data_IF_913824482600
#
_entry.id   IF_913824482600
#
_cell.length_a   1.000
_cell.length_b   1.000
_cell.length_c   1.000
_cell.angle_alpha   90.00
_cell.angle_beta   90.00
_cell.angle_gamma   90.00
#
_symmetry.space_group_name_H-M   'P 1'
#
loop_
_entity.id
_entity.type
_entity.pdbx_description
1 polymer ?
#
# COMPACT_ATOMS: atom_id res chain seq x y z
N UNK A 1 11.29 16.48 11.59
CA UNK A 1 10.16 15.78 11.57
C UNK A 1 9.11 16.03 10.24
N UNK A 2 8.29 15.37 9.89
CA UNK A 2 7.90 16.11 8.84
C UNK A 2 6.27 15.69 9.35
N UNK A 3 5.46 16.22 8.72
CA UNK A 3 4.02 15.99 9.47
C UNK A 3 3.46 15.11 9.19
N UNK A 4 3.01 14.37 10.71
CA UNK A 4 2.29 12.88 10.76
C UNK A 4 1.03 13.17 10.26
N UNK A 5 0.63 12.33 9.69
CA UNK A 5 -1.11 12.35 9.46
C UNK A 5 -1.93 10.96 9.90
N UNK A 6 -2.63 11.01 10.48
CA UNK A 6 -3.81 10.00 11.15
C UNK A 6 -4.94 9.88 10.93
N UNK A 7 -5.66 8.74 10.45
CA UNK A 7 -7.30 8.51 10.31
C UNK A 7 -7.97 9.45 11.60
N UNK A 8 -9.11 10.20 11.10
CA UNK A 8 -9.75 10.57 12.10
C UNK A 8 -10.40 9.67 13.09
N UNK A 9 -10.62 8.37 12.24
CA UNK A 9 -10.99 7.12 13.27
C UNK A 9 -10.47 7.29 14.02
N UNK A 10 -9.03 6.78 14.30
CA UNK A 10 -8.09 6.52 15.05
C UNK A 10 -7.79 7.45 15.97
N UNK A 11 -7.44 9.19 15.92
CA UNK A 11 -8.10 9.82 16.49
C UNK A 11 -9.03 10.36 17.26
N UNK A 12 -10.07 9.59 16.86
CA UNK A 12 -11.50 9.76 17.96
C UNK A 12 -11.56 8.41 18.32
N UNK A 13 -10.37 7.22 18.16
CA UNK A 13 -10.58 6.15 18.99
C UNK A 13 -12.41 5.37 18.54
N UNK A 14 -12.74 5.68 17.31
CA UNK A 14 -13.93 5.24 16.85
C UNK A 14 -13.60 3.97 15.84
N UNK A 15 -14.58 3.14 15.58
CA UNK A 15 -14.22 1.91 13.94
C UNK A 15 -13.93 3.12 12.59
N UNK A 16 -13.65 2.15 12.24
CA UNK A 16 -13.07 2.57 10.82
C UNK A 16 -14.51 2.72 10.06
N UNK A 17 -14.84 3.11 8.90
CA UNK A 17 -16.23 3.51 8.45
C UNK A 17 -16.14 2.66 7.13
N UNK A 18 -17.55 2.42 7.08
CA UNK A 18 -18.23 1.16 5.81
C UNK A 18 -17.49 1.36 4.75
N UNK A 19 -16.65 0.74 4.02
CA UNK A 19 -15.94 0.51 2.60
C UNK A 19 -14.91 1.75 2.51
N UNK A 20 -14.64 1.92 4.07
CA UNK A 20 -13.03 2.69 3.93
C UNK A 20 -13.52 4.71 3.84
N UNK A 21 -13.98 4.55 3.23
CA UNK A 21 -15.03 5.67 2.59
C UNK A 21 -14.30 7.21 3.24
N UNK A 22 -14.17 7.14 4.30
CA UNK A 22 -13.97 8.31 5.49
C UNK A 22 -12.23 8.40 5.22
N UNK A 23 -11.34 6.75 5.10
CA UNK A 23 -10.03 7.03 5.52
C UNK A 23 -9.71 7.00 4.14
N UNK A 24 -10.17 6.98 2.77
CA UNK A 24 -9.61 7.24 1.60
C UNK A 24 -9.71 9.08 1.91
N UNK A 25 -10.76 9.52 2.11
CA UNK A 25 -10.98 10.62 2.10
C UNK A 25 -9.64 11.47 2.42
N UNK A 26 -9.54 11.06 3.72
CA UNK A 26 -8.51 11.26 5.07
C UNK A 26 -7.07 11.66 3.75
N UNK A 27 -7.08 10.03 3.65
CA UNK A 27 -5.65 10.23 2.84
C UNK A 27 -5.55 11.08 1.72
N UNK A 28 -6.54 11.39 0.80
CA UNK A 28 -6.34 12.22 -0.54
C UNK A 28 -6.35 14.03 -0.51
N UNK A 29 -6.94 13.95 1.49
CA UNK A 29 -6.74 15.30 1.60
C UNK A 29 -5.26 15.37 2.01
N UNK A 30 -4.48 14.54 3.04
CA UNK A 30 -3.18 14.76 2.85
C UNK A 30 -1.85 14.88 1.41
N UNK A 31 -2.80 13.68 0.60
CA UNK A 31 -1.86 14.11 -0.52
C UNK A 31 -2.42 15.43 -0.80
N UNK A 32 -3.50 15.59 -0.97
CA UNK A 32 -3.73 17.31 -1.44
C UNK A 32 -2.43 18.46 -0.50
N UNK A 33 -2.75 18.04 0.93
CA UNK A 33 -2.20 19.05 1.66
C UNK A 33 -0.14 19.15 1.43
N UNK A 34 0.44 17.83 0.77
CA UNK A 34 1.27 17.31 0.74
C UNK A 34 1.77 18.24 -0.91
N UNK A 35 1.26 18.08 -1.29
CA UNK A 35 1.03 19.06 -3.01
C UNK A 35 1.56 20.41 -3.08
N UNK A 36 0.00 20.52 -2.48
CA UNK A 36 0.03 22.36 -2.35
C UNK A 36 0.29 23.20 -1.13
N UNK A 37 0.50 22.40 0.04
CA UNK A 37 0.90 23.38 0.91
C UNK A 37 2.20 22.97 1.26
N UNK A 38 2.89 22.15 1.44
CA UNK A 38 3.79 21.59 1.86
C UNK A 38 4.76 21.36 0.35
N UNK A 39 4.35 21.39 -0.84
CA UNK A 39 4.98 22.06 -2.20
C UNK A 39 6.04 21.07 -2.69
N UNK A 40 5.11 20.08 -2.27
CA UNK A 40 5.81 18.35 -3.11
C UNK A 40 5.12 18.13 -3.71
N UNK A 41 6.19 17.77 -4.84
CA UNK A 41 5.53 17.67 -6.60
C UNK A 41 5.55 16.41 -6.41
N UNK A 42 6.24 15.32 -5.76
CA UNK A 42 5.79 13.81 -5.55
C UNK A 42 5.30 13.38 -4.15
N UNK A 43 4.55 12.54 -4.34
CA UNK A 43 3.71 12.08 -3.12
C UNK A 43 3.56 10.77 -3.14
N UNK A 44 3.96 9.45 -2.22
CA UNK A 44 3.78 7.75 -2.35
C UNK A 44 2.96 7.68 -1.67
N UNK A 45 1.86 6.88 -1.49
CA UNK A 45 1.04 6.19 -0.05
C UNK A 45 1.73 5.30 0.34
N UNK A 46 1.18 5.12 1.32
CA UNK A 46 1.98 3.71 1.81
C UNK A 46 0.59 3.04 3.21
N UNK A 47 0.29 2.02 2.84
CA UNK A 47 -0.32 1.80 4.20
C UNK A 47 -0.55 -0.05 4.21
N UNK A 48 -1.06 -0.65 5.39
CA UNK A 48 -0.81 -2.06 5.53
C UNK A 48 -1.58 -2.34 6.32
N UNK A 49 -2.36 -3.64 6.19
CA UNK A 49 -3.74 -3.80 6.22
C UNK A 49 -4.67 -3.17 5.59
N UNK A 50 -5.59 -3.08 6.80
CA UNK A 50 -6.83 -2.06 6.25
C UNK A 50 -6.12 -0.39 5.34
N UNK A 51 -5.87 -0.03 5.85
CA UNK A 51 -4.82 1.09 5.41
C UNK A 51 -4.48 1.00 4.05
N UNK A 52 -3.51 -0.45 3.71
CA UNK A 52 -3.60 -0.76 2.36
C UNK A 52 -4.81 -0.47 1.19
N UNK A 53 -5.51 -1.06 2.20
CA UNK A 53 -7.14 -0.61 0.77
C UNK A 53 -7.48 0.62 0.54
N UNK A 54 -7.19 1.46 1.64
CA UNK A 54 -7.03 3.18 1.57
C UNK A 54 -6.33 3.38 0.60
N UNK A 55 -4.87 3.07 0.70
CA UNK A 55 -4.02 3.37 -0.20
C UNK A 55 -4.45 2.80 -1.63
N UNK A 56 -4.82 1.80 -2.03
CA UNK A 56 -5.15 0.88 -3.16
C UNK A 56 -6.23 2.03 -3.97
N UNK A 57 -7.39 2.75 -3.28
CA UNK A 57 -8.62 3.50 -3.63
C UNK A 57 -8.35 5.15 -3.48
N UNK A 58 -7.01 5.37 -2.78
CA UNK A 58 -6.33 6.56 -3.28
C UNK A 58 -5.85 6.70 -4.24
N UNK A 59 -4.74 5.66 -4.49
CA UNK A 59 -3.95 5.57 -5.52
C UNK A 59 -4.39 5.68 -6.82
N UNK A 60 -5.77 5.07 -6.97
CA UNK A 60 -6.57 5.06 -8.34
C UNK A 60 -6.99 6.99 -8.49
N UNK A 61 -6.44 7.95 -8.20
CA UNK A 61 -7.09 9.13 -8.60
C UNK A 61 -5.13 9.73 -8.88
N UNK A 62 -5.54 11.00 -9.80
CA UNK A 62 -4.22 11.35 -10.20
C UNK A 62 -3.13 12.17 -9.84
N UNK A 63 -3.47 11.86 -8.46
CA UNK A 63 -2.69 12.94 -6.84
C UNK A 63 -1.46 11.70 -6.58
N UNK A 64 -1.14 10.92 -6.68
CA UNK A 64 -0.03 9.84 -6.47
C UNK A 64 1.02 9.28 -7.42
N UNK A 65 1.99 9.25 -7.14
CA UNK A 65 3.43 8.84 -7.54
C UNK A 65 3.87 7.49 -7.64
N UNK A 66 3.16 6.91 -7.09
CA UNK A 66 2.93 5.16 -6.67
C UNK A 66 2.53 4.62 -4.92
N UNK A 67 2.05 3.49 -5.06
CA UNK A 67 1.76 3.04 -4.03
C UNK A 67 2.57 1.91 -3.46
N UNK A 68 2.67 1.59 -1.98
CA UNK A 68 3.33 1.03 -1.32
C UNK A 68 2.22 0.09 -0.20
N UNK A 69 1.91 -0.98 -0.85
CA UNK A 69 0.97 -2.16 -0.06
C UNK A 69 1.32 -3.12 1.31
N UNK A 70 1.44 -2.72 1.97
CA UNK A 70 1.87 -3.96 3.25
C UNK A 70 0.86 -4.94 3.79
N UNK A 71 1.25 -6.09 4.08
CA UNK A 71 0.64 -6.95 4.40
C UNK A 71 -1.07 -7.37 3.73
N UNK A 72 -1.50 -7.27 2.53
CA UNK A 72 -2.72 -7.37 2.00
C UNK A 72 -3.16 -8.59 2.43
N UNK A 73 -4.71 -8.35 2.95
CA UNK A 73 -5.63 -9.38 3.64
C UNK A 73 -6.90 -9.49 2.59
N UNK A 74 -6.69 -10.70 1.59
CA UNK A 74 -8.33 -10.44 0.64
C UNK A 74 -8.99 -11.83 0.64
N UNK A 75 -8.42 -12.90 1.43
CA UNK A 75 -9.16 -14.37 1.58
C UNK A 75 -10.03 -14.21 2.21
N UNK A 76 -11.17 -15.04 0.69
CA UNK A 76 -12.57 -14.76 1.39
C UNK A 76 -13.49 -12.70 0.66
N UNK A 77 -12.67 -12.16 0.48
CA UNK A 77 -13.05 -10.83 -0.19
C UNK A 77 -12.62 -10.28 -1.97
N UNK A 78 -13.56 -10.73 -2.47
CA UNK A 78 -13.47 -10.20 -3.98
C UNK A 78 -13.55 -9.27 -4.36
N UNK A 79 -14.27 -8.61 -3.68
CA UNK A 79 -14.10 -6.92 -3.77
C UNK A 79 -12.80 -6.19 -3.75
N UNK A 80 -12.30 -6.70 -2.41
CA UNK A 80 -10.86 -6.44 -2.49
C UNK A 80 -10.36 -6.37 -3.53
N UNK A 81 -9.98 -8.28 -4.12
CA UNK A 81 -9.34 -8.52 -5.24
C UNK A 81 -9.48 -7.35 -6.27
N UNK A 82 -10.62 -7.11 -6.90
CA UNK A 82 -11.14 -6.27 -7.91
C UNK A 82 -10.61 -5.14 -7.71
N UNK A 83 -10.16 -4.28 -6.49
CA UNK A 83 -9.82 -3.25 -6.20
C UNK A 83 -8.17 -3.51 -6.46
N UNK A 84 -7.58 -4.45 -5.99
CA UNK A 84 -6.38 -4.56 -6.29
C UNK A 84 -6.05 -4.76 -7.88
N UNK A 85 -7.11 -5.15 -8.91
CA UNK A 85 -6.90 -5.48 -10.08
C UNK A 85 -7.04 -4.02 -11.18
N UNK A 86 -7.66 -3.07 -10.66
CA UNK A 86 -7.86 -1.81 -10.84
C UNK A 86 -6.72 -0.75 -10.79
N UNK A 87 -5.44 -1.07 -10.03
CA UNK A 87 -4.10 -0.10 -10.17
C UNK A 87 -3.37 -0.27 -11.39
N UNK A 88 -3.42 -1.73 -11.92
CA UNK A 88 -3.23 -1.56 -13.42
C UNK A 88 -3.78 -0.96 -14.74
N UNK A 89 -5.00 -0.31 -14.88
CA UNK A 89 -6.14 0.10 -15.20
C UNK A 89 -5.70 1.57 -15.49
N UNK A 90 -4.72 2.18 -13.92
CA UNK A 90 -4.12 3.63 -13.74
C UNK A 90 -2.68 3.53 -13.70
N UNK A 91 -2.04 2.57 -14.24
CA UNK A 91 -0.63 2.21 -14.62
C UNK A 91 -0.12 3.33 -13.13
N UNK A 92 -0.29 3.35 -12.10
CA UNK A 92 -0.01 3.04 -11.08
C UNK A 92 1.53 2.58 -10.47
N UNK A 93 2.48 2.92 -10.14
CA UNK A 93 3.70 2.27 -9.64
C UNK A 93 3.20 1.34 -8.51
N UNK A 94 3.22 0.83 -8.38
CA UNK A 94 2.78 -0.19 -7.05
C UNK A 94 3.57 -1.37 -6.65
N UNK A 95 4.34 -1.65 -5.11
CA UNK A 95 4.87 -2.51 -4.66
C UNK A 95 3.89 -2.49 -3.60
N UNK A 96 3.99 -4.49 -3.64
CA UNK A 96 2.89 -5.01 -3.06
C UNK A 96 4.14 -5.97 -2.03
N UNK A 97 4.06 -5.76 -0.63
CA UNK A 97 4.77 -6.38 0.17
C UNK A 97 3.56 -7.18 1.03
N UNK A 98 4.28 -8.84 0.64
CA UNK A 98 3.55 -9.78 1.59
C UNK A 98 4.04 -10.83 2.43
N UNK A 99 3.28 -11.30 3.06
CA UNK A 99 4.11 -12.76 3.70
C UNK A 99 4.18 -13.65 3.54
N UNK A 100 5.04 -14.62 3.51
CA UNK A 100 4.93 -16.00 2.45
C UNK A 100 4.24 -17.10 3.83
N UNK A 101 4.07 -16.68 5.13
CA UNK A 101 3.50 -17.78 6.10
C UNK A 101 2.29 -17.04 6.16
N UNK A 102 1.64 -15.86 5.17
CA UNK A 102 0.31 -14.99 5.54
C UNK A 102 -0.79 -16.18 5.32
N UNK A 103 -1.78 -16.58 6.25
CA UNK A 103 -2.91 -17.91 5.96
C UNK A 103 -4.24 -16.25 5.27
N UNK A 104 -3.61 -15.12 5.15
CA UNK A 104 -4.93 -14.09 4.98
C UNK A 104 -5.01 -14.04 3.21
N UNK A 105 -3.72 -14.24 2.56
CA UNK A 105 -3.12 -13.58 1.23
C UNK A 105 -3.42 -14.95 0.69
N UNK A 106 -4.52 -15.60 -0.73
CA UNK A 106 -3.88 -16.31 -1.32
C UNK A 106 -2.59 -16.11 -2.25
N UNK A 107 -1.76 -16.58 -2.05
CA UNK A 107 0.17 -16.12 -2.56
C UNK A 107 -0.28 -17.11 -4.65
N UNK A 108 -0.70 -18.24 -4.31
CA UNK A 108 -1.01 -18.26 -5.91
C UNK A 108 -1.63 -17.18 -6.64
N UNK A 109 -2.62 -17.28 -6.08
CA UNK A 109 -3.78 -16.26 -7.06
C UNK A 109 -2.95 -14.94 -6.94
N UNK A 110 -2.21 -14.66 -5.98
CA UNK A 110 -1.50 -12.88 -6.05
C UNK A 110 -0.83 -13.33 -7.11
N UNK A 111 0.41 -14.18 -7.44
CA UNK A 111 1.09 -14.13 -8.11
C UNK A 111 0.68 -14.67 -9.54
N UNK A 112 -0.12 -14.95 -9.93
CA UNK A 112 -1.37 -15.28 -11.31
C UNK A 112 -1.83 -13.42 -11.71
N UNK A 113 -1.86 -13.06 -10.53
CA UNK A 113 -2.73 -11.81 -10.90
C UNK A 113 -1.53 -10.32 -11.24
N UNK A 114 -0.68 -10.33 -10.40
CA UNK A 114 0.42 -9.84 -10.58
C UNK A 114 1.32 -10.11 -11.71
N UNK A 115 1.39 -11.46 -12.08
CA UNK A 115 2.05 -12.11 -13.53
C UNK A 115 1.68 -10.65 -14.66
N UNK A 116 0.19 -10.51 -14.33
CA UNK A 116 -0.19 -9.76 -16.31
C UNK A 116 -0.34 -8.18 -15.80
N UNK A 117 0.38 -7.52 -14.48
CA UNK A 117 0.61 -5.83 -14.22
C UNK A 117 2.39 -5.35 -14.66
N UNK A 118 2.01 -4.46 -15.15
CA UNK A 118 3.27 -3.69 -15.82
C UNK A 118 4.04 -3.12 -14.87
N UNK A 119 3.11 -2.28 -14.05
CA UNK A 119 2.97 -1.33 -13.08
C UNK A 119 2.50 -1.91 -11.55
N UNK A 120 2.70 -2.52 -11.25
CA UNK A 120 2.72 -3.90 -10.13
C UNK A 120 3.95 -4.73 -9.82
N UNK A 121 4.46 -4.38 -8.62
CA UNK A 121 5.97 -4.94 -8.44
C UNK A 121 5.51 -6.40 -6.86
N UNK A 122 5.72 -7.14 -6.84
CA UNK A 122 5.01 -8.35 -5.80
C UNK A 122 6.67 -8.55 -5.25
N UNK A 123 6.57 -8.40 -4.25
CA UNK A 123 7.78 -8.91 -3.04
C UNK A 123 7.16 -9.71 -1.86
N UNK A 124 7.75 -11.37 -1.55
CA UNK A 124 7.42 -11.95 -0.52
C UNK A 124 8.20 -12.40 0.33
N UNK A 125 8.23 -11.89 1.42
CA UNK A 125 8.81 -11.89 2.57
C UNK A 125 8.61 -13.44 3.43
N UNK A 126 9.92 -14.25 3.34
CA UNK A 126 9.96 -15.52 3.50
C UNK A 126 10.31 -15.52 5.20
N UNK A 127 9.16 -16.31 5.59
CA UNK A 127 9.15 -16.37 7.22
C UNK A 127 8.00 -15.49 7.82
N UNK A 128 7.56 -14.44 6.93
CA UNK A 128 6.62 -13.39 7.84
C UNK A 128 5.20 -13.67 6.98
N UNK A 129 4.31 -13.47 8.09
CA UNK A 129 2.75 -13.52 8.18
C UNK A 129 2.42 -12.75 7.77
N UNK A 130 0.64 -12.18 7.62
CA UNK A 130 0.37 -11.33 6.97
C UNK A 130 0.25 -9.83 7.84
N UNK A 131 0.76 -9.87 8.60
CA UNK A 131 1.58 -8.87 9.38
C UNK A 131 2.64 -8.29 9.31
N UNK A 132 3.09 -9.04 8.16
CA UNK A 132 5.01 -9.01 8.00
C UNK A 132 5.74 -9.20 9.35
N UNK A 133 4.99 -9.96 10.20
CA UNK A 133 5.88 -10.83 11.77
C UNK A 133 6.67 -11.93 11.81
N UNK A 134 7.75 -12.02 12.37
CA UNK A 134 8.30 -13.55 12.00
C UNK A 134 6.94 -14.94 13.01
N UNK A 135 7.37 -15.74 13.42
CA UNK A 135 6.84 -16.61 13.89
C UNK A 135 7.09 -16.88 15.32
N UNK A 136 7.54 -15.26 15.67
CA UNK A 136 8.11 -14.96 16.99
C UNK A 136 7.22 -13.91 17.28
N UNK A 137 6.24 -13.18 16.16
CA UNK A 137 5.64 -12.09 16.77
C UNK A 137 6.49 -10.62 16.88
N UNK A 138 7.75 -11.00 15.99
CA UNK A 138 8.15 -9.67 15.86
C UNK A 138 8.80 -9.33 14.27
N UNK A 139 7.95 -7.75 14.49
CA UNK A 139 8.18 -6.89 12.89
C UNK A 139 9.47 -7.18 12.28
N UNK A 140 9.18 -7.17 11.12
CA UNK A 140 10.58 -7.76 9.95
C UNK A 140 10.71 -6.28 9.63
N UNK A 141 11.00 -5.31 10.58
CA UNK A 141 11.09 -4.03 9.58
C UNK A 141 12.28 -3.70 8.81
N UNK A 142 13.33 -4.53 8.67
CA UNK A 142 14.85 -4.61 8.03
C UNK A 142 14.37 -4.97 6.85
N UNK A 143 13.60 -6.05 6.68
CA UNK A 143 13.30 -6.93 5.40
C UNK A 143 12.53 -5.85 4.83
N UNK A 144 11.42 -5.36 5.34
CA UNK A 144 10.09 -4.56 4.94
C UNK A 144 11.10 -3.29 4.18
N UNK A 145 11.88 -2.87 4.85
CA UNK A 145 12.52 -1.32 4.77
C UNK A 145 13.39 -1.70 2.98
N UNK A 146 14.40 -2.87 3.41
CA UNK A 146 15.16 -3.18 1.98
C UNK A 146 14.25 -2.85 0.56
N UNK A 147 13.12 -3.81 0.95
CA UNK A 147 12.27 -4.26 -0.19
C UNK A 147 11.87 -2.49 -1.04
N UNK A 148 11.54 -1.91 0.26
CA UNK A 148 10.52 0.13 -0.43
C UNK A 148 11.90 0.58 -0.64
N UNK A 149 12.66 0.70 -0.22
CA UNK A 149 13.80 1.76 -0.03
C UNK A 149 14.54 0.84 -1.49
N UNK A 150 14.93 0.07 -1.83
CA UNK A 150 15.27 -0.25 -3.33
C UNK A 150 14.34 0.16 -4.36
N UNK A 151 13.12 -0.25 -4.01
CA UNK A 151 11.82 0.19 -4.94
C UNK A 151 11.64 1.60 -5.04
N UNK A 152 11.61 2.75 -3.78
CA UNK A 152 11.71 4.11 -4.02
C UNK A 152 12.85 4.64 -4.92
N UNK A 153 14.11 3.63 -4.52
CA UNK A 153 15.23 4.00 -5.71
C UNK A 153 15.13 4.40 -6.97
N UNK A 154 14.94 3.13 -7.30
CA UNK A 154 14.59 2.93 -8.91
C UNK A 154 13.36 3.98 -9.46
N UNK A 155 12.37 4.10 -8.23
CA UNK A 155 11.23 5.18 -9.43
C UNK A 155 12.08 6.44 -9.12
N UNK A 156 13.04 7.08 -7.95
CA UNK A 156 13.62 8.22 -8.34
C UNK A 156 14.99 8.24 -9.22
N UNK A 157 15.47 7.56 -9.42
CA UNK A 157 15.98 7.41 -10.87
C UNK A 157 15.39 7.80 -12.00
N UNK A 158 14.31 7.10 -12.63
CA UNK A 158 13.40 6.81 -13.61
C UNK A 158 12.97 8.31 -13.71
N UNK A 159 13.10 9.32 -12.57
CA UNK A 159 12.03 10.30 -13.07
C UNK A 159 12.91 11.40 -12.82
N UNK A 160 14.92 11.51 -12.90
CA UNK A 160 16.05 12.27 -12.58
C UNK A 160 16.25 12.47 -14.64
N UNK A 161 16.10 10.95 -14.63
CA UNK A 161 16.58 10.77 -16.12
C UNK A 161 15.39 11.76 -17.70
#
# INVERSE_FOLDING_TARGET
>A
MGPGFNFAFADAGSEPSGGHADEIADLREAMGYARTTAGLDTVFVAGRGLGAWAAVAAATDELCAGAVLLGLSYTGQPERRMALERLEEFEVPTLVLVGFESDRTDLPLLRDLVASMTSVNLEIIAGADHRLQDAAGRTMTEAVLMKVDAWLHLRKAQRGA
#
